data_IF_025235078838
#
_entry.id   IF_025235078838
#
_cell.length_a   1.000
_cell.length_b   1.000
_cell.length_c   1.000
_cell.angle_alpha   90.00
_cell.angle_beta   90.00
_cell.angle_gamma   90.00
#
_symmetry.space_group_name_H-M   'P 1'
#
loop_
_entity.id
_entity.type
_entity.pdbx_description
1 polymer ?
#
# COMPACT_ATOMS: atom_id res chain seq x y z
N UNK A 1 6.44 4.01 12.98
CA UNK A 1 7.40 4.69 12.59
C UNK A 1 8.13 5.14 11.06
N UNK A 2 7.50 4.43 10.29
CA UNK A 2 7.36 5.20 8.93
C UNK A 2 7.19 5.64 8.12
N UNK A 3 5.76 6.61 8.89
CA UNK A 3 4.77 7.29 8.79
C UNK A 3 5.41 8.85 9.93
N UNK A 4 5.84 8.27 10.77
CA UNK A 4 6.70 9.70 11.25
C UNK A 4 8.17 10.44 10.61
N UNK A 5 8.88 9.15 9.57
CA UNK A 5 10.70 9.59 8.51
C UNK A 5 9.37 9.75 7.42
N UNK A 6 8.45 9.43 6.67
CA UNK A 6 8.03 9.47 5.38
C UNK A 6 7.38 10.81 5.94
N UNK A 7 6.75 11.73 6.66
CA UNK A 7 5.94 12.68 6.99
C UNK A 7 4.96 12.98 5.93
N UNK A 8 3.98 11.71 5.46
CA UNK A 8 2.78 11.67 4.63
C UNK A 8 1.56 12.35 5.33
N UNK A 9 0.87 13.23 4.55
CA UNK A 9 -0.23 13.85 4.52
C UNK A 9 -1.14 13.53 4.21
N UNK A 10 -1.30 12.34 2.96
CA UNK A 10 -2.58 11.66 2.58
C UNK A 10 -1.81 9.93 2.42
N UNK A 11 -2.32 9.22 3.22
CA UNK A 11 -1.93 7.89 3.22
C UNK A 11 -3.90 6.65 2.63
N UNK A 12 -3.28 6.41 1.63
CA UNK A 12 -4.33 4.79 1.49
C UNK A 12 -3.66 3.82 1.46
N UNK A 13 -4.68 2.47 2.07
CA UNK A 13 -4.68 1.08 2.63
C UNK A 13 -5.68 0.59 1.93
N UNK A 14 -4.98 -0.69 1.57
CA UNK A 14 -5.36 -1.59 0.47
C UNK A 14 -5.52 -2.68 1.47
N UNK A 15 -7.17 -3.20 2.40
CA UNK A 15 -6.24 -4.02 3.20
C UNK A 15 -6.63 -3.67 4.67
N UNK A 16 -8.05 -3.34 5.23
CA UNK A 16 -8.31 -2.55 6.79
C UNK A 16 -8.11 -3.89 7.24
N UNK A 17 -8.77 -5.01 7.35
CA UNK A 17 -9.10 -6.00 7.89
C UNK A 17 -9.34 -5.23 9.51
N UNK A 18 -8.96 -5.36 10.92
CA UNK A 18 -9.69 -5.00 12.11
C UNK A 18 -9.01 -3.73 12.28
N UNK A 19 -8.65 -2.80 11.61
CA UNK A 19 -7.78 -1.60 11.79
C UNK A 19 -6.96 -1.50 12.25
N UNK A 20 -6.29 -2.54 12.45
CA UNK A 20 -4.60 -2.10 13.08
C UNK A 20 -4.14 -1.15 12.82
N UNK A 21 -3.21 -1.65 11.83
CA UNK A 21 -2.20 -0.78 10.55
C UNK A 21 -2.80 0.89 10.73
N UNK A 22 -4.24 0.80 10.19
CA UNK A 22 -4.85 2.19 9.70
C UNK A 22 -4.69 2.91 11.03
N UNK A 23 -5.01 2.51 12.23
CA UNK A 23 -4.82 3.22 13.98
C UNK A 23 -3.47 3.41 13.76
N UNK A 24 -1.96 2.80 13.87
CA UNK A 24 -0.73 2.83 14.18
C UNK A 24 -0.06 3.73 13.21
N UNK A 25 -1.21 3.69 11.47
CA UNK A 25 -0.21 4.69 10.69
C UNK A 25 -0.64 6.47 11.24
N UNK A 26 -2.29 6.53 11.65
CA UNK A 26 -2.78 7.56 11.77
C UNK A 26 -2.17 8.20 13.03
N UNK A 27 -1.60 7.30 14.46
CA UNK A 27 -0.73 8.04 15.22
C UNK A 27 0.53 9.06 14.62
N UNK A 28 1.60 8.45 13.20
CA UNK A 28 2.37 9.10 12.82
C UNK A 28 2.03 10.27 12.05
N UNK A 29 0.88 10.31 11.31
CA UNK A 29 0.31 11.51 10.20
C UNK A 29 0.34 12.98 11.32
N UNK A 30 0.52 13.75 10.27
CA UNK A 30 0.37 15.26 10.99
C UNK A 30 -1.02 15.77 11.08
N UNK A 31 -1.37 16.87 12.02
CA UNK A 31 -2.50 17.00 12.45
C UNK A 31 -3.29 17.10 11.14
N UNK A 32 -3.19 17.85 9.76
CA UNK A 32 -4.18 18.04 9.14
C UNK A 32 -4.06 16.46 8.23
N UNK A 33 -2.94 15.21 8.56
CA UNK A 33 -3.59 14.17 7.53
C UNK A 33 -4.16 13.18 7.80
N UNK A 34 -4.44 12.81 6.66
CA UNK A 34 -5.75 11.78 6.80
C UNK A 34 -5.50 10.50 6.04
N UNK A 35 -6.24 9.11 6.40
CA UNK A 35 -6.25 8.16 6.09
C UNK A 35 -7.40 7.52 5.02
N UNK A 36 -7.63 7.21 4.26
CA UNK A 36 -8.15 6.32 3.20
C UNK A 36 -8.09 4.97 3.69
N UNK A 37 -8.61 4.24 4.12
CA UNK A 37 -8.70 2.52 4.20
C UNK A 37 -9.59 1.77 3.89
N UNK A 38 -9.85 0.55 3.07
CA UNK A 38 -10.43 0.14 2.10
C UNK A 38 -10.38 -1.26 2.39
N UNK A 39 -11.31 -2.17 2.59
CA UNK A 39 -11.69 -3.49 2.72
C UNK A 39 -12.82 -4.18 2.06
N UNK A 40 -12.64 -5.18 0.99
CA UNK A 40 -13.79 -5.84 0.45
C UNK A 40 -14.88 -6.78 1.43
N UNK A 41 -14.31 -6.62 3.05
CA UNK A 41 -15.06 -7.45 3.88
C UNK A 41 -15.81 -7.00 4.43
N UNK A 42 -17.32 -7.30 4.42
CA UNK A 42 -18.29 -6.64 5.41
C UNK A 42 -18.61 -7.27 6.52
N UNK A 43 -18.14 -8.20 6.64
CA UNK A 43 -18.28 -9.30 7.94
C UNK A 43 -17.52 -8.45 9.11
N UNK A 44 -16.57 -8.10 8.69
CA UNK A 44 -15.68 -6.92 9.95
C UNK A 44 -15.91 -6.06 10.26
N UNK A 45 -16.63 -5.23 9.22
CA UNK A 45 -16.87 -4.19 9.17
C UNK A 45 -17.00 -3.29 10.97
N UNK A 46 -18.12 -3.66 11.47
CA UNK A 46 -18.43 -3.36 12.80
C UNK A 46 -17.54 -3.49 13.59
N UNK A 47 -16.15 -4.67 13.51
CA UNK A 47 -15.44 -4.64 14.66
C UNK A 47 -13.90 -3.48 13.94
N UNK A 48 -13.96 -3.53 12.78
CA UNK A 48 -12.95 -2.75 12.28
C UNK A 48 -13.55 -1.18 12.74
N UNK A 49 -14.94 -0.69 12.71
CA UNK A 49 -15.29 0.84 12.85
C UNK A 49 -15.26 0.88 14.69
N UNK A 50 -14.72 -0.20 15.53
CA UNK A 50 -15.56 -0.51 16.75
C UNK A 50 -14.21 0.18 17.60
N UNK A 51 -13.14 -0.81 16.81
CA UNK A 51 -11.88 -0.60 17.03
C UNK A 51 -10.79 1.15 16.31
N UNK A 52 -11.15 1.48 15.36
CA UNK A 52 -11.04 2.80 14.98
C UNK A 52 -11.75 4.00 15.49
N UNK A 53 -12.93 3.87 16.04
CA UNK A 53 -13.48 5.03 16.86
C UNK A 53 -13.28 5.16 18.18
N UNK A 54 -12.27 3.98 18.42
CA UNK A 54 -11.82 4.11 20.24
C UNK A 54 -10.16 4.71 20.40
N UNK A 55 -9.91 5.24 18.94
CA UNK A 55 -8.37 5.28 18.90
C UNK A 55 -8.63 7.19 19.45
N UNK A 56 -7.63 7.77 19.57
CA UNK A 56 -7.56 9.06 19.58
C UNK A 56 -7.21 9.74 18.23
N UNK A 57 -7.03 9.22 17.06
CA UNK A 57 -6.55 9.43 15.74
C UNK A 57 -7.93 9.04 15.13
N UNK A 58 -8.81 8.59 15.48
CA UNK A 58 -10.33 8.15 14.45
C UNK A 58 -10.69 9.66 13.71
N UNK A 59 -10.49 10.58 13.77
CA UNK A 59 -10.89 11.30 13.05
C UNK A 59 -10.10 11.71 11.65
N UNK A 60 -8.97 11.28 12.04
CA UNK A 60 -7.82 11.16 10.74
C UNK A 60 -8.32 9.98 10.04
N UNK A 61 -9.18 8.85 10.26
CA UNK A 61 -9.43 7.63 9.51
C UNK A 61 -10.49 7.94 8.82
N UNK A 62 -10.67 7.52 7.49
CA UNK A 62 -12.19 6.92 6.87
C UNK A 62 -11.81 5.50 6.44
N UNK A 63 -12.59 4.84 6.65
CA UNK A 63 -13.18 3.36 6.36
C UNK A 63 -14.06 3.39 5.02
N UNK A 64 -13.36 2.76 3.93
CA UNK A 64 -14.50 2.27 2.87
C UNK A 64 -14.71 0.67 3.46
N UNK A 65 -15.94 0.03 2.88
CA UNK A 65 -16.12 -0.88 2.57
C UNK A 65 -16.64 -1.54 1.00
N UNK A 66 -15.73 -1.86 0.10
CA UNK A 66 -16.11 -1.98 -1.17
C UNK A 66 -14.62 -2.46 -1.65
N UNK A 67 -15.12 -3.04 -3.02
CA UNK A 67 -13.83 -3.21 -3.84
C UNK A 67 -12.74 -1.95 -4.39
N UNK A 68 -11.75 -2.31 -4.16
CA UNK A 68 -10.39 -1.10 -4.01
C UNK A 68 -10.43 -1.00 -5.63
N UNK A 69 -10.44 -1.92 -6.48
CA UNK A 69 -10.18 -1.87 -7.98
C UNK A 69 -11.44 -0.99 -8.57
N UNK A 70 -12.54 -1.33 -7.98
CA UNK A 70 -13.33 -0.48 -8.84
C UNK A 70 -14.30 0.57 -7.73
N UNK A 71 -13.41 1.28 -6.70
CA UNK A 71 -13.10 2.86 -6.18
C UNK A 71 -12.29 3.64 -6.80
N UNK A 72 -10.81 2.86 -6.65
CA UNK A 72 -9.97 3.47 -7.05
C UNK A 72 -10.21 4.54 -8.57
N UNK A 73 -10.48 3.84 -9.42
CA UNK A 73 -10.94 4.76 -10.81
C UNK A 73 -11.65 6.04 -10.17
N UNK A 74 -12.60 5.84 -9.23
CA UNK A 74 -13.69 7.34 -9.25
C UNK A 74 -12.92 8.43 -8.55
N UNK A 75 -11.44 7.83 -7.38
CA UNK A 75 -10.87 8.70 -6.48
C UNK A 75 -10.44 9.53 -7.15
N UNK A 76 -9.85 11.14 -6.87
CA UNK A 76 -9.48 12.21 -7.88
C UNK A 76 -8.04 11.77 -6.65
N UNK A 77 -8.24 11.69 -5.60
CA UNK A 77 -7.03 11.70 -4.43
C UNK A 77 -6.17 11.66 -4.81
N UNK A 78 -4.93 12.13 -4.40
CA UNK A 78 -2.90 11.90 -4.73
C UNK A 78 -2.60 11.31 -3.10
N UNK A 79 -1.59 10.51 -2.99
CA UNK A 79 -1.48 9.76 -1.86
C UNK A 79 0.16 9.99 -1.74
N UNK A 80 0.37 10.21 -0.47
CA UNK A 80 2.26 10.55 -0.26
C UNK A 80 2.47 8.88 -0.19
N UNK A 81 1.71 8.34 0.33
CA UNK A 81 2.11 6.69 1.09
C UNK A 81 0.51 5.79 0.37
N UNK A 82 0.89 4.78 0.04
CA UNK A 82 -0.04 3.55 -0.55
C UNK A 82 0.59 2.50 0.64
N UNK A 83 -0.14 1.69 1.21
CA UNK A 83 0.19 0.50 1.88
C UNK A 83 -0.58 -0.47 1.46
N UNK A 84 -0.29 -1.60 0.74
CA UNK A 84 -0.43 -2.35 0.25
C UNK A 84 -1.02 -4.00 1.28
N UNK A 85 -1.66 -4.50 1.59
CA UNK A 85 -1.97 -5.50 2.51
C UNK A 85 -2.89 -6.45 1.93
N UNK A 86 -3.74 -6.12 1.20
CA UNK A 86 -4.85 -7.15 0.25
C UNK A 86 -4.70 -7.95 0.12
N UNK A 87 -5.46 -8.75 -0.65
CA UNK A 87 -5.28 -9.98 -1.59
C UNK A 87 -4.37 -10.56 -2.64
N UNK A 88 -3.11 -10.98 -2.47
CA UNK A 88 -1.66 -11.40 -2.63
C UNK A 88 -2.34 -11.30 -4.33
N UNK A 89 -3.01 -11.90 -4.59
CA UNK A 89 -3.33 -12.67 -6.39
C UNK A 89 -3.67 -11.28 -7.02
N UNK A 90 -3.71 -10.07 -6.63
CA UNK A 90 -4.18 -8.88 -7.40
C UNK A 90 -3.19 -7.94 -7.14
N UNK A 91 -2.11 -8.34 -6.47
CA UNK A 91 -0.67 -6.90 -6.62
C UNK A 91 -0.59 -6.46 -7.64
N UNK A 92 -0.60 -6.62 -8.69
CA UNK A 92 0.04 -6.49 -9.78
C UNK A 92 -1.42 -5.66 -10.06
N UNK A 93 -2.31 -5.70 -10.03
CA UNK A 93 -3.74 -5.04 -10.53
C UNK A 93 -3.81 -3.59 -9.22
N UNK A 94 -4.00 -4.28 -7.85
CA UNK A 94 -3.34 -2.84 -7.07
C UNK A 94 -2.49 -1.78 -7.26
N UNK A 95 -1.43 -2.43 -7.58
CA UNK A 95 -0.27 -1.68 -8.24
C UNK A 95 -0.55 -0.79 -9.16
N UNK A 96 -1.18 -1.25 -9.97
CA UNK A 96 -1.49 -0.14 -11.25
C UNK A 96 -2.27 0.47 -11.49
N UNK A 97 -3.54 0.28 -10.40
CA UNK A 97 -4.71 1.61 -10.31
C UNK A 97 -3.93 2.71 -9.47
N UNK A 98 -2.92 2.37 -8.37
CA UNK A 98 -2.52 3.61 -7.02
C UNK A 98 -1.49 3.84 -7.56
N UNK A 99 -0.25 3.62 -8.80
CA UNK A 99 0.31 4.27 -9.03
C UNK A 99 0.57 5.62 -9.35
N UNK A 100 -0.19 5.84 -10.27
CA UNK A 100 -0.86 7.21 -11.03
C UNK A 100 -1.08 7.56 -9.96
N UNK A 101 -1.54 7.61 -8.83
CA UNK A 101 -2.71 8.50 -7.79
C UNK A 101 -0.97 8.68 -6.91
N UNK A 102 -0.32 7.95 -6.57
CA UNK A 102 1.04 8.54 -5.86
C UNK A 102 1.48 9.22 -6.19
N UNK A 103 2.25 10.49 -5.60
CA UNK A 103 2.91 12.15 -6.05
C UNK A 103 3.94 11.19 -6.79
N UNK A 104 4.79 11.93 -7.15
CA UNK A 104 6.14 12.09 -7.73
C UNK A 104 6.98 12.18 -6.13
N UNK A 105 7.79 10.61 -6.13
CA UNK A 105 8.44 10.67 -4.51
C UNK A 105 8.37 10.49 -4.10
N UNK A 106 6.53 9.82 -3.85
CA UNK A 106 5.74 9.30 -3.16
C UNK A 106 5.96 7.39 -3.16
N UNK A 107 5.52 6.82 -1.71
CA UNK A 107 6.01 5.88 -1.62
C UNK A 107 4.44 4.50 -2.09
N UNK A 108 4.85 3.41 -2.32
CA UNK A 108 3.84 2.41 -2.17
C UNK A 108 5.14 1.25 -1.29
N UNK A 109 4.20 0.81 0.07
CA UNK A 109 4.63 -0.20 0.51
C UNK A 109 4.05 -1.38 0.39
N UNK A 110 4.40 -2.21 -0.21
CA UNK A 110 3.59 -3.67 -0.23
C UNK A 110 4.12 -5.04 0.68
N UNK A 111 3.28 -5.32 1.49
CA UNK A 111 3.39 -6.47 2.64
C UNK A 111 3.45 -8.11 1.98
N UNK A 112 4.11 -8.85 3.10
CA UNK A 112 3.93 -9.99 2.47
C UNK A 112 4.64 -10.40 1.41
N UNK A 113 5.60 -9.61 0.61
CA UNK A 113 5.63 -10.04 -1.01
C UNK A 113 7.21 -11.12 -0.58
N UNK A 114 7.77 -11.64 0.44
CA UNK A 114 8.54 -12.73 0.48
C UNK A 114 8.15 -13.83 0.96
N UNK A 115 6.58 -13.75 1.50
CA UNK A 115 5.09 -15.04 1.80
C UNK A 115 6.37 -15.86 2.66
N UNK A 116 6.70 -15.69 3.12
CA UNK A 116 7.48 -16.77 4.91
C UNK A 116 8.32 -17.63 3.68
N UNK A 117 8.79 -17.13 2.91
CA UNK A 117 10.02 -17.96 2.10
C UNK A 117 9.62 -18.49 1.36
N UNK A 118 7.94 -18.97 0.80
CA UNK A 118 7.61 -19.30 -0.60
C UNK A 118 7.98 -18.92 -1.71
N UNK A 119 8.01 -17.72 -1.67
CA UNK A 119 8.70 -17.12 -3.37
C UNK A 119 9.91 -17.63 -3.44
N UNK A 120 10.52 -18.41 -3.13
CA UNK A 120 11.82 -19.16 -3.62
C UNK A 120 12.10 -20.54 -3.14
N UNK A 121 10.66 -21.39 -2.96
CA UNK A 121 10.55 -22.57 -2.98
C UNK A 121 9.69 -23.27 -4.06
N UNK A 122 9.17 -24.08 -4.52
CA UNK A 122 8.07 -24.60 -5.49
C UNK A 122 7.14 -24.06 -5.17
N UNK A 123 6.31 -23.86 -5.98
CA UNK A 123 4.99 -23.28 -5.77
C UNK A 123 4.35 -23.87 -6.33
N UNK A 124 2.93 -24.52 -5.49
CA UNK A 124 1.89 -25.23 -5.44
C UNK A 124 1.23 -24.80 -7.22
N UNK A 125 0.49 -25.69 -7.90
CA UNK A 125 -0.67 -25.07 -9.44
C UNK A 125 -1.67 -24.10 -8.84
N UNK A 126 -1.95 -24.51 -7.37
CA UNK A 126 -3.24 -24.13 -6.92
C UNK A 126 -3.00 -22.79 -5.25
N UNK A 127 -2.09 -22.77 -5.08
CA UNK A 127 -1.07 -21.38 -4.21
C UNK A 127 -1.36 -20.56 -5.33
N UNK A 128 -2.19 -20.18 -5.19
CA UNK A 128 -2.59 -18.55 -6.08
C UNK A 128 -1.84 -17.26 -5.08
N UNK A 129 -2.06 -17.58 -4.33
CA UNK A 129 -1.53 -15.95 -3.85
C UNK A 129 0.39 -16.20 -3.69
N UNK A 130 0.71 -17.18 -3.46
CA UNK A 130 2.15 -17.39 -3.63
C UNK A 130 2.70 -16.78 -5.09
N UNK A 131 1.56 -17.56 -6.31
CA UNK A 131 2.02 -17.30 -7.52
C UNK A 131 1.74 -15.67 -7.96
N UNK A 132 0.37 -15.03 -7.62
CA UNK A 132 0.37 -13.63 -7.38
C UNK A 132 1.39 -12.70 -7.24
N UNK A 133 2.37 -12.98 -5.83
CA UNK A 133 3.43 -12.37 -5.20
C UNK A 133 4.60 -12.86 -6.33
N UNK A 134 4.86 -13.42 -6.81
CA UNK A 134 6.30 -14.35 -7.46
C UNK A 134 5.62 -13.29 -9.22
N UNK A 135 4.73 -13.27 -9.54
CA UNK A 135 4.08 -12.30 -10.41
C UNK A 135 4.56 -10.69 -10.65
N UNK A 136 3.81 -10.39 -9.03
CA UNK A 136 4.41 -8.86 -8.70
C UNK A 136 6.00 -8.66 -8.37
N UNK A 137 6.83 -9.45 -7.91
CA UNK A 137 7.82 -9.40 -8.06
C UNK A 137 8.61 -9.29 -9.04
N UNK A 138 8.76 -10.24 -9.98
CA UNK A 138 9.01 -10.00 -11.90
C UNK A 138 8.38 -8.80 -12.16
N UNK A 139 7.47 -8.67 -12.02
CA UNK A 139 6.46 -7.24 -13.02
C UNK A 139 7.07 -6.38 -12.27
N UNK A 140 7.78 -6.20 -11.38
CA UNK A 140 8.44 -4.43 -10.47
C UNK A 140 9.42 -4.40 -11.17
N UNK A 141 10.21 -5.39 -11.78
CA UNK A 141 11.70 -5.24 -12.59
C UNK A 141 11.60 -4.55 -14.17
N UNK A 142 9.76 -4.86 -14.85
CA UNK A 142 9.87 -4.55 -15.98
C UNK A 142 9.22 -2.66 -15.87
N UNK A 143 8.55 -2.29 -14.62
CA UNK A 143 8.56 -1.11 -14.45
C UNK A 143 9.31 -0.05 -15.01
N UNK A 144 9.16 0.83 -15.60
CA UNK A 144 9.82 1.99 -15.65
C UNK A 144 9.79 3.55 -14.87
N UNK A 145 10.46 4.32 -14.27
CA UNK A 145 10.39 5.17 -13.24
C UNK A 145 9.77 5.54 -12.10
N UNK A 146 10.49 3.82 -11.70
CA UNK A 146 10.08 3.38 -10.27
C UNK A 146 11.55 3.32 -9.84
N UNK A 147 11.92 3.62 -8.05
CA UNK A 147 13.09 2.71 -7.54
C UNK A 147 12.18 1.64 -6.35
N UNK A 148 12.80 0.84 -6.34
CA UNK A 148 12.57 -0.02 -5.74
C UNK A 148 13.40 -1.22 -4.76
N UNK A 149 12.81 -1.82 -3.68
CA UNK A 149 13.84 -2.50 -3.41
C UNK A 149 13.21 -3.77 -2.01
N UNK A 150 13.02 -4.79 -1.82
CA UNK A 150 12.41 -6.03 -0.70
C UNK A 150 13.19 -5.56 0.14
N UNK A 151 12.77 -4.95 1.68
CA UNK A 151 12.83 -5.35 3.15
C UNK A 151 12.84 -6.54 3.52
N UNK A 152 14.09 -7.54 3.99
CA UNK A 152 13.48 -9.03 4.64
C UNK A 152 13.23 -8.67 5.99
N UNK A 153 12.22 -8.09 5.96
CA UNK A 153 11.70 -7.70 7.35
C UNK A 153 10.25 -8.59 8.07
N UNK A 154 10.08 -9.72 8.51
CA UNK A 154 9.31 -10.96 9.04
C UNK A 154 8.54 -11.20 7.48
N UNK A 155 7.39 -11.18 7.00
CA UNK A 155 6.99 -11.96 5.24
C UNK A 155 7.70 -11.11 4.05
N UNK A 156 8.60 -10.26 4.48
CA UNK A 156 9.21 -8.68 3.33
C UNK A 156 8.23 -7.95 3.28
N UNK A 157 8.56 -7.00 3.32
CA UNK A 157 7.92 -5.48 3.00
C UNK A 157 8.86 -4.98 1.48
N UNK A 158 8.49 -5.34 0.64
CA UNK A 158 8.96 -4.06 -0.95
C UNK A 158 7.86 -2.67 -0.71
N UNK A 159 9.24 -1.68 -0.54
CA UNK A 159 9.53 -0.35 -0.90
C UNK A 159 9.45 -0.01 -2.41
N UNK A 160 8.54 1.03 -2.67
CA UNK A 160 8.71 1.30 -3.97
C UNK A 160 8.18 3.00 -3.85
N UNK A 161 9.72 3.77 -4.58
CA UNK A 161 9.39 4.74 -4.79
C UNK A 161 8.99 5.48 -5.89
N UNK A 162 7.81 6.08 -6.10
CA UNK A 162 7.60 6.79 -7.72
C UNK A 162 8.35 7.85 -8.20
N UNK A 163 9.28 7.45 -9.00
CA UNK A 163 10.31 8.61 -9.79
C UNK A 163 10.13 10.33 -9.76
N UNK A 164 10.27 11.20 -9.03
CA UNK A 164 10.62 12.19 -9.82
C UNK A 164 10.78 12.84 -11.07
N UNK A 165 10.00 13.35 -12.06
CA UNK A 165 10.23 13.44 -13.63
C UNK A 165 11.30 14.26 -13.20
N UNK A 166 13.10 14.10 -13.64
CA UNK A 166 13.61 15.46 -13.26
C UNK A 166 13.09 15.57 -14.64
N UNK A 167 12.84 16.84 -14.51
CA UNK A 167 13.43 17.78 -15.98
C UNK A 167 14.64 17.96 -16.19
N UNK A 168 14.66 17.89 -17.53
CA UNK A 168 16.17 17.24 -18.11
C UNK A 168 16.81 18.50 -18.23
N UNK A 169 17.99 18.57 -17.83
CA UNK A 169 19.10 19.58 -17.88
C UNK A 169 19.53 20.47 -16.62
N UNK A 170 19.81 19.63 -15.65
CA UNK A 170 21.23 20.25 -15.17
C UNK A 170 22.25 19.77 -15.78
N UNK A 171 22.70 20.17 -17.03
CA UNK A 171 24.19 20.06 -17.49
C UNK A 171 25.44 20.72 -16.56
N UNK A 172 25.94 19.60 -16.08
CA UNK A 172 26.96 19.92 -15.31
C UNK A 172 28.68 20.24 -16.24
N UNK A 173 28.51 21.27 -16.25
CA UNK A 173 29.41 21.97 -16.91
C UNK A 173 31.34 21.26 -16.13
#
# INVERSE_FOLDING_TARGET
>A
MLVHMLKPHRILELGTYVGYSAICMAEGLPADGKIITIDIDDEIEDIARGYIAQSPHADKIEMLVCDALEWLPTCNETFDLVFMDANKRHYIEYFEAVIDKVRPGGFILADNTLWGGKVVEKVASNDYQTQGLLRFNDYLKTVPGIEYFILPLRDGITFIRKGVRRNEKVAIK
#
